data_IF_942067352745
#
_entry.id   IF_942067352745
#
_cell.length_a   1.000
_cell.length_b   1.000
_cell.length_c   1.000
_cell.angle_alpha   90.00
_cell.angle_beta   90.00
_cell.angle_gamma   90.00
#
_symmetry.space_group_name_H-M   'P 1'
#
loop_
_entity.id
_entity.type
_entity.pdbx_description
1 polymer ?
#
# COMPACT_ATOMS: atom_id res chain seq x y z
N UNK A 1 10.90 10.59 27.63
CA UNK A 1 9.72 10.59 27.53
C UNK A 1 9.11 9.49 26.67
N UNK A 2 7.58 8.40 27.00
CA UNK A 2 8.15 7.61 26.18
C UNK A 2 6.62 8.23 24.85
N UNK A 3 7.51 8.46 23.69
CA UNK A 3 7.07 9.28 23.06
C UNK A 3 5.82 8.17 22.16
N UNK A 4 4.99 6.85 22.88
CA UNK A 4 4.18 6.29 22.78
C UNK A 4 2.75 6.54 22.74
N UNK A 5 1.70 5.76 22.22
CA UNK A 5 0.68 6.04 22.86
C UNK A 5 -0.10 5.16 23.63
N UNK A 6 0.65 4.78 24.61
CA UNK A 6 0.52 3.79 25.95
C UNK A 6 -0.23 4.78 27.32
N UNK A 7 -0.40 6.36 26.80
CA UNK A 7 -0.98 6.86 27.96
C UNK A 7 -2.58 7.23 27.38
N UNK A 8 -2.97 7.07 26.25
CA UNK A 8 -4.31 7.34 25.67
C UNK A 8 -4.75 6.85 26.09
N UNK A 9 -6.30 7.26 26.53
CA UNK A 9 -7.23 6.42 27.89
C UNK A 9 -8.22 5.17 26.92
N UNK A 10 -8.13 5.18 25.35
CA UNK A 10 -9.26 4.40 24.85
C UNK A 10 -8.20 3.64 24.21
N UNK A 11 -6.68 3.56 24.36
CA UNK A 11 -5.74 2.94 23.17
C UNK A 11 -6.19 1.60 23.55
N UNK A 12 -6.69 0.34 22.36
CA UNK A 12 -6.89 -1.30 22.55
C UNK A 12 -5.15 -1.48 22.14
N UNK A 13 -5.12 -2.75 22.56
CA UNK A 13 -4.18 -3.63 21.85
C UNK A 13 -3.87 -3.30 20.78
N UNK A 14 -2.58 -3.78 20.33
CA UNK A 14 -1.93 -3.17 18.42
C UNK A 14 -2.85 -4.42 17.77
N UNK A 15 -2.67 -5.68 18.27
CA UNK A 15 -3.20 -7.13 17.87
C UNK A 15 -4.98 -6.80 17.61
N UNK A 16 -5.46 -6.26 18.42
CA UNK A 16 -7.13 -6.16 18.68
C UNK A 16 -7.16 -5.01 18.06
N UNK A 17 -6.02 -3.87 17.50
CA UNK A 17 -6.50 -3.23 16.18
C UNK A 17 -7.04 -3.13 15.21
N UNK A 18 -5.99 -4.56 14.63
CA UNK A 18 -6.11 -5.04 13.20
C UNK A 18 -7.11 -5.92 12.95
N UNK A 19 -8.01 -6.32 14.05
CA UNK A 19 -9.49 -7.02 14.09
C UNK A 19 -10.58 -6.09 14.32
N UNK A 20 -10.54 -4.60 14.58
CA UNK A 20 -11.18 -3.98 14.41
C UNK A 20 -12.17 -3.66 13.64
N UNK A 21 -13.63 -3.52 13.81
CA UNK A 21 -14.39 -3.49 12.68
C UNK A 21 -14.10 -1.77 11.77
N UNK A 22 -14.31 -2.16 10.83
CA UNK A 22 -13.35 -0.51 9.73
C UNK A 22 -13.89 -0.70 8.61
N UNK A 23 -13.68 0.33 7.87
CA UNK A 23 -13.89 -0.14 6.52
C UNK A 23 -12.68 0.11 5.27
N UNK A 24 -11.46 0.74 6.14
CA UNK A 24 -9.92 0.77 5.48
C UNK A 24 -9.15 0.60 7.03
N UNK A 25 -8.37 -0.30 6.34
CA UNK A 25 -7.39 -0.97 7.50
C UNK A 25 -5.54 -0.80 6.59
N UNK A 26 -4.85 -0.56 7.53
CA UNK A 26 -3.88 0.41 7.15
C UNK A 26 -2.81 -0.26 7.84
N UNK A 27 -1.98 -1.17 7.54
CA UNK A 27 -1.11 -1.57 8.68
C UNK A 27 0.30 -1.13 7.83
N UNK A 28 1.11 -0.35 8.73
CA UNK A 28 2.08 0.43 8.32
C UNK A 28 3.19 0.49 9.39
N UNK A 29 2.93 -0.43 10.44
CA UNK A 29 4.34 -0.24 11.54
C UNK A 29 5.50 -1.68 11.01
N UNK A 30 4.97 -2.69 11.20
CA UNK A 30 6.08 -4.22 10.79
C UNK A 30 5.24 -4.94 9.37
N UNK A 31 6.15 -5.66 9.09
CA UNK A 31 5.83 -6.69 8.14
C UNK A 31 5.64 -8.10 8.79
N UNK A 32 4.38 -8.72 8.54
CA UNK A 32 3.97 -9.96 8.83
C UNK A 32 2.92 -9.44 10.12
N UNK A 33 2.37 -8.53 10.00
CA UNK A 33 1.46 -8.40 11.16
C UNK A 33 0.23 -9.42 11.07
N UNK A 34 -0.47 -9.02 9.81
CA UNK A 34 -1.70 -9.81 9.37
C UNK A 34 -1.12 -11.41 8.84
N UNK A 35 -1.65 -12.31 9.64
CA UNK A 35 -1.19 -13.55 9.21
C UNK A 35 -2.09 -14.79 9.73
N UNK A 36 -1.99 -16.33 9.22
CA UNK A 36 -3.26 -17.28 9.19
C UNK A 36 -3.77 -16.73 10.68
N UNK A 37 -2.70 -16.39 11.74
CA UNK A 37 -3.69 -16.87 13.18
C UNK A 37 -4.75 -15.47 13.61
N UNK A 38 -4.83 -14.41 12.42
CA UNK A 38 -5.31 -13.32 13.25
C UNK A 38 -6.39 -12.62 11.52
N UNK A 39 -6.19 -13.54 10.21
CA UNK A 39 -6.60 -13.27 8.95
C UNK A 39 -8.27 -13.34 8.82
N UNK A 40 -8.80 -14.26 9.83
CA UNK A 40 -10.06 -14.53 9.61
C UNK A 40 -10.82 -13.79 10.38
N UNK A 41 -10.23 -13.13 11.54
CA UNK A 41 -10.76 -11.97 12.13
C UNK A 41 -10.59 -10.35 11.84
N UNK A 42 -9.76 -10.50 10.51
CA UNK A 42 -10.28 -8.98 9.71
C UNK A 42 -11.05 -8.96 9.54
N UNK A 43 -12.15 -7.59 10.03
CA UNK A 43 -13.24 -7.06 9.32
C UNK A 43 -13.43 -5.99 8.27
N UNK A 44 -12.34 -5.79 7.55
CA UNK A 44 -12.32 -4.31 6.57
C UNK A 44 -12.67 -4.68 5.12
N UNK A 45 -13.48 -3.68 4.69
CA UNK A 45 -13.72 -3.58 3.40
C UNK A 45 -12.35 -3.83 2.27
N UNK A 46 -11.26 -2.76 2.90
CA UNK A 46 -10.22 -2.97 2.01
C UNK A 46 -9.36 -2.61 2.90
N UNK A 47 -7.81 -3.20 2.60
CA UNK A 47 -6.27 -3.30 3.65
C UNK A 47 -5.86 -2.19 2.04
N UNK A 48 -4.86 -1.30 2.65
CA UNK A 48 -3.90 -0.49 1.92
C UNK A 48 -2.74 -0.66 2.98
N UNK A 49 -1.87 -1.01 2.19
CA UNK A 49 -0.46 -1.70 2.90
C UNK A 49 0.77 -0.41 2.72
N UNK A 50 0.55 0.07 4.09
CA UNK A 50 1.66 0.85 4.19
C UNK A 50 2.95 0.92 4.14
N UNK A 51 3.45 -0.45 5.09
CA UNK A 51 4.33 -1.24 5.72
C UNK A 51 4.99 -1.98 4.32
N UNK A 52 6.14 -2.57 4.50
CA UNK A 52 6.65 -3.37 3.25
C UNK A 52 6.23 -4.72 4.16
N UNK A 53 5.33 -5.91 3.01
CA UNK A 53 4.86 -7.21 3.53
C UNK A 53 4.39 -7.39 5.11
N UNK A 54 3.32 -6.51 5.06
CA UNK A 54 2.28 -6.55 6.45
C UNK A 54 1.62 -7.80 6.33
N UNK A 55 1.35 -8.25 5.58
CA UNK A 55 0.09 -9.55 5.02
C UNK A 55 1.41 -10.47 4.58
N UNK A 56 1.10 -12.09 5.36
CA UNK A 56 1.85 -13.04 4.76
C UNK A 56 1.20 -13.50 3.58
N UNK A 57 1.64 -14.32 2.90
CA UNK A 57 1.23 -14.96 1.47
C UNK A 57 -0.29 -15.50 1.68
N UNK A 58 0.07 -16.53 3.04
CA UNK A 58 -0.80 -17.24 3.34
C UNK A 58 -2.36 -16.70 4.03
N UNK A 59 -2.16 -15.76 4.85
CA UNK A 59 -2.93 -15.11 5.53
C UNK A 59 -3.75 -13.97 3.69
N UNK A 60 -3.37 -13.39 3.35
CA UNK A 60 -3.04 -13.42 1.95
C UNK A 60 -4.46 -13.77 1.00
N UNK A 61 -4.11 -15.05 0.71
CA UNK A 61 -5.23 -16.39 0.17
C UNK A 61 -6.49 -16.11 0.89
N UNK A 62 -6.68 -15.95 1.99
CA UNK A 62 -7.71 -15.92 3.35
C UNK A 62 -8.79 -14.42 3.03
N UNK A 63 -7.84 -13.69 3.12
CA UNK A 63 -8.52 -12.30 2.97
C UNK A 63 -9.02 -11.75 1.72
N UNK A 64 -8.51 -12.69 0.05
CA UNK A 64 -8.65 -12.73 -1.22
C UNK A 64 -10.32 -13.58 -1.10
N UNK A 65 -10.43 -14.39 -0.28
CA UNK A 65 -11.48 -15.21 -0.42
C UNK A 65 -12.56 -14.50 0.38
N UNK A 66 -12.65 -13.64 1.55
CA UNK A 66 -12.93 -12.80 2.45
C UNK A 66 -13.70 -12.02 1.12
N UNK A 67 -13.09 -11.67 -0.24
CA UNK A 67 -13.37 -10.43 -0.82
C UNK A 67 -13.15 -9.04 -0.26
N UNK A 68 -12.23 -8.99 0.37
CA UNK A 68 -11.22 -7.80 0.96
C UNK A 68 -10.41 -7.36 -0.13
N UNK A 69 -10.55 -6.06 -0.77
CA UNK A 69 -9.60 -5.91 -1.46
C UNK A 69 -8.32 -5.16 -1.03
N UNK A 70 -7.25 -5.46 -1.47
CA UNK A 70 -6.01 -5.35 -1.11
C UNK A 70 -5.03 -4.62 -1.92
N UNK A 71 -4.60 -3.20 -1.59
CA UNK A 71 -3.95 -2.19 -2.13
C UNK A 71 -1.86 -3.23 -1.58
N UNK A 72 -1.57 -3.50 -2.90
CA UNK A 72 -0.22 -3.97 -2.05
C UNK A 72 0.41 -2.86 -1.91
N UNK A 73 2.04 -3.31 -1.22
CA UNK A 73 2.93 -2.07 -0.83
C UNK A 73 3.24 -1.33 -1.59
N UNK A 74 3.71 -2.09 -2.86
CA UNK A 74 4.95 -2.02 -4.25
C UNK A 74 4.10 -0.55 -4.82
N UNK A 75 2.66 -0.21 -4.52
CA UNK A 75 1.92 0.44 -5.15
C UNK A 75 1.24 1.52 -4.03
N UNK A 76 1.12 1.23 -2.23
CA UNK A 76 0.51 1.91 -1.57
C UNK A 76 1.95 2.72 -0.84
N UNK A 77 2.90 2.12 -0.81
CA UNK A 77 4.13 2.97 -0.41
C UNK A 77 5.10 3.78 -1.16
N UNK A 78 4.64 3.95 -2.51
CA UNK A 78 5.45 4.21 -3.78
C UNK A 78 5.58 5.82 -4.00
N UNK A 79 5.01 6.64 -2.50
CA UNK A 79 4.97 7.87 -2.82
C UNK A 79 6.05 8.77 -2.16
N UNK A 80 6.91 7.94 -1.29
CA UNK A 80 8.40 8.05 -1.22
C UNK A 80 9.65 8.28 -2.30
N UNK A 81 9.18 7.22 -2.74
CA UNK A 81 10.29 7.16 -4.06
C UNK A 81 9.86 7.88 -4.97
N UNK A 82 8.86 8.60 -4.98
CA UNK A 82 8.14 9.16 -6.09
C UNK A 82 8.70 10.87 -6.05
N UNK A 83 8.61 10.91 -4.82
CA UNK A 83 9.01 12.04 -4.20
C UNK A 83 10.86 12.31 -4.36
N UNK A 84 11.46 11.09 -4.09
CA UNK A 84 12.95 11.22 -3.99
C UNK A 84 13.03 11.40 -5.68
N UNK A 85 12.52 10.93 -6.70
CA UNK A 85 12.60 11.01 -8.20
C UNK A 85 12.31 12.28 -8.63
N UNK A 86 11.27 13.30 -8.00
CA UNK A 86 10.95 14.69 -7.87
C UNK A 86 12.05 15.47 -7.35
N UNK A 87 12.69 14.70 -6.05
CA UNK A 87 13.64 15.60 -5.94
C UNK A 87 14.71 15.86 -6.75
N UNK A 88 15.22 14.60 -7.72
CA UNK A 88 16.26 14.18 -8.60
C UNK A 88 16.22 15.14 -9.64
N UNK A 89 15.16 15.40 -10.10
CA UNK A 89 14.80 16.02 -11.31
C UNK A 89 14.92 17.35 -10.70
N UNK A 90 14.18 18.13 -9.68
CA UNK A 90 14.16 19.83 -9.70
C UNK A 90 16.16 19.48 -9.59
N UNK A 91 16.82 18.71 -8.81
CA UNK A 91 18.02 18.99 -8.66
C UNK A 91 19.14 18.93 -9.99
N UNK A 92 18.45 18.05 -11.19
CA UNK A 92 18.92 18.81 -12.02
C UNK A 92 18.65 19.93 -12.86
N UNK A 93 17.86 20.70 -12.57
CA UNK A 93 17.51 21.85 -13.09
C UNK A 93 17.43 23.05 -12.29
N UNK A 94 18.12 22.61 -11.15
CA UNK A 94 18.29 23.77 -10.07
C UNK A 94 16.70 24.68 -9.92
N UNK A 95 15.57 24.07 -10.33
CA UNK A 95 14.37 24.33 -9.34
C UNK A 95 13.60 23.67 -8.18
N UNK A 96 13.14 24.28 -7.52
CA UNK A 96 12.28 24.04 -6.32
C UNK A 96 10.79 24.61 -6.37
N UNK A 97 10.10 23.35 -6.46
CA UNK A 97 9.03 23.58 -6.69
C UNK A 97 8.33 23.73 -5.30
N UNK A 98 6.95 24.38 -5.06
CA UNK A 98 6.27 24.36 -4.31
C UNK A 98 5.85 23.35 -3.55
N UNK A 99 5.40 23.03 -2.35
CA UNK A 99 4.22 21.95 -1.88
C UNK A 99 3.69 21.38 -2.27
N UNK A 100 2.54 22.02 -2.86
CA UNK A 100 1.23 21.88 -3.66
C UNK A 100 1.50 21.17 -5.33
N UNK A 101 2.56 21.57 -5.81
CA UNK A 101 3.11 21.55 -7.18
C UNK A 101 3.71 19.90 -7.01
N UNK A 102 4.35 20.06 -6.08
CA UNK A 102 5.00 18.46 -6.02
C UNK A 102 3.53 17.24 -5.43
N UNK A 103 2.50 18.03 -4.13
CA UNK A 103 1.21 16.67 -3.84
C UNK A 103 1.04 17.39 -5.57
N UNK A 104 0.48 17.76 -6.24
CA UNK A 104 -0.31 17.73 -7.22
C UNK A 104 0.27 16.80 -8.41
N UNK A 105 1.63 16.69 -8.56
CA UNK A 105 2.64 15.64 -9.32
C UNK A 105 2.09 14.59 -9.20
N UNK A 106 2.73 13.97 -7.50
CA UNK A 106 2.37 12.89 -7.23
C UNK A 106 1.15 12.59 -6.57
N UNK A 107 -0.07 13.03 -6.72
CA UNK A 107 -1.60 12.43 -6.95
C UNK A 107 -1.88 11.95 -8.21
N UNK A 108 -1.54 12.58 -9.25
CA UNK A 108 -1.81 12.16 -10.52
C UNK A 108 -0.96 10.76 -10.77
N UNK A 109 0.76 10.73 -10.56
CA UNK A 109 1.20 9.44 -10.74
C UNK A 109 0.28 8.25 -9.78
N UNK A 110 0.18 8.46 -8.75
CA UNK A 110 -0.24 6.99 -7.98
C UNK A 110 -1.58 7.02 -8.42
N UNK A 111 -2.21 7.61 -8.87
CA UNK A 111 -3.88 7.80 -9.34
C UNK A 111 -3.54 6.86 -11.01
N UNK A 112 -2.88 7.34 -11.64
CA UNK A 112 -2.13 6.80 -12.92
C UNK A 112 -1.91 5.27 -12.52
N UNK A 113 -0.83 5.11 -11.93
CA UNK A 113 -0.67 3.32 -11.26
C UNK A 113 -1.32 2.57 -10.98
N UNK A 114 -2.45 3.20 -10.22
CA UNK A 114 -3.39 2.49 -9.40
C UNK A 114 -4.38 2.00 -11.13
N UNK A 115 -4.24 2.76 -11.56
CA UNK A 115 -5.21 2.66 -13.03
C UNK A 115 -5.00 1.24 -13.84
N UNK A 116 -3.81 1.92 -14.09
CA UNK A 116 -2.76 0.60 -14.79
C UNK A 116 -2.48 -0.59 -14.23
N UNK A 117 -2.68 -0.92 -12.88
CA UNK A 117 -2.43 -2.20 -12.04
C UNK A 117 -3.80 -2.57 -11.81
N UNK A 118 -4.93 -2.24 -11.70
CA UNK A 118 -6.58 -1.99 -11.72
C UNK A 118 -6.13 -2.94 -13.39
N UNK A 119 -6.12 -1.93 -14.32
CA UNK A 119 -6.49 -2.90 -15.38
C UNK A 119 -6.00 -4.21 -16.35
N UNK A 120 -4.71 -4.20 -15.43
CA UNK A 120 -3.72 -5.54 -15.26
C UNK A 120 -4.02 -6.64 -15.01
N UNK A 121 -4.75 -6.37 -13.79
CA UNK A 121 -5.47 -7.15 -12.68
C UNK A 121 -6.54 -7.64 -13.47
N UNK A 122 -7.44 -6.89 -14.02
CA UNK A 122 -8.90 -7.43 -14.73
C UNK A 122 -8.64 -8.33 -15.81
N UNK A 123 -7.79 -7.55 -16.50
CA UNK A 123 -7.09 -7.92 -17.69
C UNK A 123 -6.96 -9.26 -17.89
N UNK A 124 -5.92 -10.14 -16.75
CA UNK A 124 -5.62 -11.56 -16.74
C UNK A 124 -6.56 -11.84 -15.63
N UNK A 125 -7.33 -11.24 -14.79
CA UNK A 125 -8.17 -12.25 -13.89
C UNK A 125 -7.61 -12.36 -12.74
N UNK A 126 -6.34 -11.58 -12.23
CA UNK A 126 -5.87 -11.73 -10.82
C UNK A 126 -6.13 -10.87 -9.65
N UNK A 127 -5.45 -10.70 -8.54
CA UNK A 127 -5.37 -9.86 -7.86
C UNK A 127 -4.62 -8.88 -7.63
N UNK A 128 -4.64 -7.30 -7.29
CA UNK A 128 -4.00 -6.34 -7.38
C UNK A 128 -2.36 -6.59 -7.50
N UNK A 129 -1.92 -7.19 -6.70
CA UNK A 129 -0.37 -7.41 -6.19
C UNK A 129 0.26 -8.45 -7.11
N UNK A 130 -0.33 -9.09 -7.91
CA UNK A 130 -0.58 -10.05 -8.96
C UNK A 130 -0.71 -9.06 -10.18
N UNK A 131 -1.26 -8.16 -10.53
CA UNK A 131 -1.67 -7.40 -11.58
C UNK A 131 -0.41 -6.33 -11.37
N UNK A 132 0.08 -6.08 -10.01
CA UNK A 132 1.24 -5.03 -10.73
C UNK A 132 2.96 -5.66 -10.46
N UNK A 133 2.96 -7.36 -10.10
CA UNK A 133 3.75 -7.81 -10.56
C UNK A 133 3.68 -7.78 -11.96
N UNK A 134 2.57 -8.77 -12.92
CA UNK A 134 2.57 -8.60 -14.26
C UNK A 134 2.82 -7.25 -15.14
N UNK A 135 2.56 -5.76 -14.68
CA UNK A 135 2.69 -4.64 -15.09
C UNK A 135 4.41 -4.42 -14.49
N UNK A 136 4.93 -4.57 -13.80
CA UNK A 136 6.40 -4.69 -13.54
C UNK A 136 7.27 -5.23 -14.63
N UNK A 137 6.93 -6.64 -14.61
CA UNK A 137 7.63 -7.66 -15.71
C UNK A 137 7.35 -7.44 -17.38
N UNK A 138 6.35 -6.62 -17.27
CA UNK A 138 5.65 -6.09 -18.83
C UNK A 138 6.74 -5.00 -19.03
N UNK A 139 6.95 -3.72 -18.31
CA UNK A 139 7.14 -3.04 -18.48
C UNK A 139 8.92 -3.36 -18.90
N UNK A 140 9.57 -4.20 -17.55
CA UNK A 140 10.96 -4.56 -18.12
C UNK A 140 11.06 -5.31 -18.95
N UNK A 141 10.41 -6.60 -19.82
CA UNK A 141 10.58 -6.95 -21.13
C UNK A 141 10.64 -5.77 -22.61
N UNK A 142 9.41 -4.93 -22.12
CA UNK A 142 9.56 -3.96 -23.47
C UNK A 142 10.20 -2.98 -23.12
N UNK A 143 10.75 -2.36 -21.77
CA UNK A 143 11.99 -1.61 -22.10
C UNK A 143 13.15 -1.87 -22.35
N UNK A 144 13.77 -3.57 -22.90
CA UNK A 144 14.67 -3.35 -23.44
C UNK A 144 14.63 -3.55 -24.97
#
# INVERSE_FOLDING_TARGET
GNGGLTNYPDLKESKTLLETDCDILIPAALENQITVENADRVKSKYIVEGANGPITPDAEGILLKKKITIVPDILANAGGVTVSYYEWVQNNFNEHWELDKVNNKLEKKLKEAYRTVVAMAEKYGTDLRTGAYILAIDRLVKGR
#
